data_IF_309183234271
#
_entry.id   IF_309183234271
#
_cell.length_a   1.000
_cell.length_b   1.000
_cell.length_c   1.000
_cell.angle_alpha   90.00
_cell.angle_beta   90.00
_cell.angle_gamma   90.00
#
_symmetry.space_group_name_H-M   'P 1'
#
loop_
_entity.id
_entity.type
_entity.pdbx_description
1 polymer ?
#
# COMPACT_ATOMS: atom_id res chain seq x y z
N UNK A 1 24.83 1.59 21.45
CA UNK A 1 26.21 0.88 20.98
C UNK A 1 27.30 1.22 22.46
N UNK A 2 27.02 2.34 23.07
CA UNK A 2 27.74 2.26 24.52
C UNK A 2 27.87 0.84 25.69
N UNK A 3 26.37 0.48 25.14
CA UNK A 3 26.07 -0.67 26.56
C UNK A 3 27.08 -2.19 25.50
N UNK A 4 26.97 -2.10 24.63
CA UNK A 4 27.68 -3.06 23.87
C UNK A 4 29.13 -3.27 23.44
N UNK A 5 29.76 -2.06 24.09
CA UNK A 5 30.88 -2.02 24.19
C UNK A 5 31.20 -2.30 25.76
N UNK A 6 30.95 -2.41 26.07
CA UNK A 6 31.25 -2.97 27.90
C UNK A 6 30.90 -4.27 28.04
N UNK A 7 30.41 -4.77 27.39
CA UNK A 7 30.16 -6.16 27.24
C UNK A 7 30.51 -7.48 26.80
N UNK A 8 32.12 -6.59 26.10
CA UNK A 8 32.96 -8.01 25.12
C UNK A 8 32.40 -8.21 24.27
N UNK A 9 31.90 -8.07 23.47
CA UNK A 9 30.93 -8.54 22.34
C UNK A 9 32.12 -8.15 21.12
N UNK A 10 33.00 -9.45 20.66
CA UNK A 10 33.89 -9.43 19.35
C UNK A 10 33.35 -8.14 18.72
N UNK A 11 34.63 -7.62 18.06
CA UNK A 11 34.36 -6.33 17.01
C UNK A 11 33.56 -6.73 15.65
N UNK A 12 33.59 -8.25 15.20
CA UNK A 12 32.88 -8.63 14.34
C UNK A 12 31.58 -9.15 14.57
N UNK A 13 30.93 -9.22 15.79
CA UNK A 13 29.72 -9.14 16.18
C UNK A 13 29.02 -7.69 16.29
N UNK A 14 29.94 -7.13 16.63
CA UNK A 14 29.68 -5.54 16.14
C UNK A 14 29.24 -5.02 15.06
N UNK A 15 29.81 -5.07 14.65
CA UNK A 15 30.33 -5.06 13.18
C UNK A 15 29.00 -5.33 12.32
N UNK A 16 28.47 -6.86 12.58
CA UNK A 16 27.22 -7.03 12.26
C UNK A 16 25.89 -6.62 12.22
N UNK A 17 26.08 -6.24 13.51
CA UNK A 17 24.98 -5.37 14.34
C UNK A 17 24.97 -4.43 13.79
N UNK A 18 25.71 -3.21 13.75
CA UNK A 18 25.41 -2.56 12.95
C UNK A 18 25.09 -2.01 11.26
N UNK A 19 25.41 -3.54 10.38
CA UNK A 19 24.97 -3.96 9.56
C UNK A 19 23.67 -4.29 9.39
N UNK A 20 23.21 -4.39 10.24
CA UNK A 20 21.82 -4.81 10.26
C UNK A 20 21.06 -3.72 11.00
N UNK A 21 21.68 -2.82 11.33
CA UNK A 21 21.01 -1.43 12.10
C UNK A 21 21.02 -0.80 10.58
N UNK A 22 21.95 -0.47 10.35
CA UNK A 22 21.88 0.20 8.92
C UNK A 22 21.36 -0.07 7.88
N UNK A 23 20.85 -1.16 7.60
CA UNK A 23 19.59 -1.74 6.66
C UNK A 23 18.44 -1.46 7.74
N UNK A 24 18.11 -1.20 8.84
CA UNK A 24 16.87 -0.91 8.99
C UNK A 24 16.67 0.47 8.88
N UNK A 25 17.12 1.51 9.21
CA UNK A 25 17.50 2.90 8.47
C UNK A 25 17.38 2.90 6.92
N UNK A 26 17.89 1.86 6.02
CA UNK A 26 17.52 2.15 4.92
C UNK A 26 15.99 1.65 4.56
N UNK A 27 15.53 0.74 5.11
CA UNK A 27 13.94 0.47 4.72
C UNK A 27 13.10 1.41 5.62
N UNK A 28 13.65 2.34 6.60
CA UNK A 28 12.30 3.41 7.16
C UNK A 28 12.47 4.74 5.81
N UNK A 29 13.89 4.76 5.77
CA UNK A 29 14.85 6.10 4.73
C UNK A 29 13.18 5.74 3.38
N UNK A 30 13.25 4.54 3.18
CA UNK A 30 12.48 4.11 1.70
C UNK A 30 11.28 4.35 2.01
N UNK A 31 10.52 3.91 3.03
CA UNK A 31 8.97 4.12 3.92
C UNK A 31 8.99 5.42 3.81
N UNK A 32 9.31 6.42 4.29
CA UNK A 32 9.45 7.70 4.59
C UNK A 32 9.78 8.07 2.91
N UNK A 33 10.22 7.80 2.11
CA UNK A 33 10.12 8.31 0.94
C UNK A 33 8.81 8.13 0.43
N UNK A 34 8.41 7.01 -0.05
CA UNK A 34 7.36 6.59 -0.47
C UNK A 34 5.56 7.60 0.02
N UNK A 35 6.21 7.59 1.19
CA UNK A 35 4.83 8.45 2.40
C UNK A 35 4.95 10.03 1.89
N UNK A 36 5.77 10.15 1.36
CA UNK A 36 6.41 11.92 1.46
C UNK A 36 6.90 12.03 -0.25
N UNK A 37 6.98 11.12 -0.95
CA UNK A 37 6.66 11.58 -2.26
C UNK A 37 5.08 11.43 -2.96
N UNK A 38 4.28 11.72 -2.47
CA UNK A 38 2.93 10.98 -3.62
C UNK A 38 2.95 11.76 -5.01
N UNK A 39 2.09 10.69 -5.52
CA UNK A 39 1.43 11.13 -6.71
C UNK A 39 0.80 12.93 -7.05
N UNK A 40 1.60 13.93 -8.02
CA UNK A 40 1.17 14.97 -7.59
C UNK A 40 0.01 15.02 -8.01
N UNK A 41 -0.65 16.24 -7.18
CA UNK A 41 -2.38 15.95 -7.26
C UNK A 41 -2.61 16.57 -8.20
N UNK A 42 -2.00 17.90 -9.29
CA UNK A 42 -2.67 18.12 -10.74
C UNK A 42 -2.78 16.47 -11.53
N UNK A 43 -1.95 15.75 -11.70
CA UNK A 43 -2.07 14.34 -12.41
C UNK A 43 -3.14 13.43 -11.84
N UNK A 44 -3.95 13.49 -10.95
CA UNK A 44 -4.71 12.75 -10.25
C UNK A 44 -5.77 13.12 -10.05
N UNK A 45 -5.85 14.80 -10.66
CA UNK A 45 -7.08 15.66 -10.62
C UNK A 45 -7.29 15.51 -12.09
N UNK A 46 -6.31 15.20 -13.27
CA UNK A 46 -6.44 15.23 -14.47
C UNK A 46 -7.41 13.95 -14.91
N UNK A 47 -6.47 12.93 -14.31
CA UNK A 47 -7.05 11.63 -14.87
C UNK A 47 -8.87 11.58 -14.11
N UNK A 48 -8.81 12.14 -13.26
CA UNK A 48 -10.49 11.91 -13.05
C UNK A 48 -11.26 13.01 -13.97
N UNK A 49 -10.67 14.15 -14.62
CA UNK A 49 -11.44 15.29 -15.76
C UNK A 49 -11.44 14.66 -16.67
N UNK A 50 -10.70 13.61 -17.07
CA UNK A 50 -10.53 13.15 -18.34
C UNK A 50 -11.32 11.95 -18.28
N UNK A 51 -11.47 11.15 -17.60
CA UNK A 51 -12.38 10.33 -17.00
C UNK A 51 -13.80 10.65 -17.22
N UNK A 52 -13.75 11.38 -16.57
CA UNK A 52 -15.66 12.01 -16.40
C UNK A 52 -15.72 12.92 -17.62
N UNK A 53 -15.20 13.57 -18.70
CA UNK A 53 -15.21 13.97 -19.75
C UNK A 53 -15.60 13.13 -20.82
N UNK A 54 -14.61 11.96 -20.54
CA UNK A 54 -14.79 10.90 -21.52
C UNK A 54 -15.83 10.06 -21.50
N UNK A 55 -16.26 9.72 -20.25
CA UNK A 55 -17.56 9.41 -20.04
C UNK A 55 -18.87 9.95 -20.47
N UNK A 56 -18.50 11.13 -20.50
CA UNK A 56 -19.55 11.85 -20.63
C UNK A 56 -19.83 11.75 -22.31
N UNK A 57 -18.93 12.11 -22.86
CA UNK A 57 -18.79 12.26 -24.81
C UNK A 57 -18.41 10.92 -25.19
N UNK A 58 -18.74 9.53 -24.48
CA UNK A 58 -19.51 8.55 -24.94
C UNK A 58 -20.85 7.96 -25.82
N UNK A 59 -21.86 8.44 -25.18
CA UNK A 59 -22.79 8.42 -26.03
C UNK A 59 -23.14 8.98 -27.15
N UNK A 60 -22.47 9.95 -26.98
CA UNK A 60 -22.64 10.46 -28.53
C UNK A 60 -21.73 10.58 -29.45
N UNK A 61 -21.02 9.73 -28.90
CA UNK A 61 -20.04 9.05 -30.16
C UNK A 61 -20.39 7.80 -30.50
N UNK A 62 -21.30 6.87 -29.44
CA UNK A 62 -22.00 5.63 -30.19
C UNK A 62 -23.21 5.63 -30.62
N UNK A 63 -23.80 6.55 -30.44
CA UNK A 63 -25.51 6.78 -30.79
C UNK A 63 -25.54 6.68 -32.35
N UNK A 64 -24.81 7.00 -33.20
CA UNK A 64 -24.87 7.08 -34.61
C UNK A 64 -24.56 5.17 -34.80
N UNK A 65 -23.79 4.96 -34.06
CA UNK A 65 -23.31 3.45 -34.43
C UNK A 65 -23.75 2.36 -33.87
N UNK A 66 -24.54 2.42 -32.97
CA UNK A 66 -25.21 1.38 -32.24
C UNK A 66 -26.74 1.24 -31.66
N UNK A 67 -26.90 2.79 -32.18
CA UNK A 67 -28.76 3.30 -31.31
C UNK A 67 -29.25 2.98 -30.44
N UNK A 68 -30.21 2.32 -30.17
CA UNK A 68 -30.60 2.00 -28.87
C UNK A 68 -30.20 1.05 -27.96
N UNK A 69 -29.02 0.64 -28.63
CA UNK A 69 -28.16 -0.55 -27.68
C UNK A 69 -27.12 0.64 -26.76
N UNK A 70 -26.95 1.96 -27.10
CA UNK A 70 -26.51 2.91 -26.80
C UNK A 70 -26.26 2.86 -25.35
N UNK A 71 -26.93 3.02 -24.72
CA UNK A 71 -26.87 3.12 -23.10
C UNK A 71 -26.65 2.23 -22.51
N UNK A 72 -27.11 1.00 -22.93
CA UNK A 72 -26.15 -0.47 -22.16
C UNK A 72 -24.83 0.23 -22.63
N UNK A 73 -24.14 -0.20 -23.54
CA UNK A 73 -22.86 -0.25 -23.64
C UNK A 73 -22.44 0.53 -23.15
N UNK A 74 -22.71 2.15 -23.29
CA UNK A 74 -21.88 3.20 -22.39
C UNK A 74 -22.06 2.71 -21.00
N UNK A 75 -22.73 2.00 -19.97
CA UNK A 75 -22.69 1.66 -18.83
C UNK A 75 -21.70 1.01 -18.62
N UNK A 76 -21.49 -0.30 -19.33
CA UNK A 76 -20.32 -1.26 -19.22
C UNK A 76 -19.42 -0.55 -19.61
N UNK A 77 -18.83 0.64 -20.33
CA UNK A 77 -17.61 1.28 -20.33
C UNK A 77 -17.45 2.43 -19.13
N UNK A 78 -18.34 2.75 -18.77
CA UNK A 78 -18.20 3.79 -18.13
C UNK A 78 -17.54 3.25 -16.66
N UNK A 79 -19.11 2.31 -16.14
CA UNK A 79 -18.40 1.14 -14.74
C UNK A 79 -16.27 0.94 -14.62
N UNK A 80 -16.51 0.25 -16.26
CA UNK A 80 -15.14 -0.13 -16.38
C UNK A 80 -14.22 1.27 -15.93
N UNK A 81 -14.67 2.26 -16.85
CA UNK A 81 -13.63 3.14 -16.46
C UNK A 81 -13.35 3.93 -15.16
N UNK A 82 -14.71 4.14 -14.49
CA UNK A 82 -14.86 4.53 -13.39
C UNK A 82 -14.07 3.91 -12.26
N UNK A 83 -14.37 2.18 -12.45
CA UNK A 83 -13.85 0.98 -11.89
C UNK A 83 -12.11 1.49 -11.49
N UNK A 84 -12.07 1.32 -12.73
CA UNK A 84 -10.17 2.05 -13.24
C UNK A 84 -9.73 3.09 -12.06
N UNK A 85 -10.46 4.11 -12.56
CA UNK A 85 -9.83 5.29 -11.59
C UNK A 85 -10.08 5.12 -10.42
N UNK A 86 -10.88 4.83 -10.51
CA UNK A 86 -11.74 4.56 -8.32
C UNK A 86 -10.15 3.24 -7.72
N UNK A 87 -9.99 2.32 -8.66
CA UNK A 87 -8.79 1.65 -7.93
C UNK A 87 -7.48 2.36 -7.79
N UNK A 88 -7.29 3.21 -9.05
CA UNK A 88 -5.75 3.96 -8.92
C UNK A 88 -6.07 4.67 -7.56
N UNK A 89 -6.92 5.16 -7.29
CA UNK A 89 -6.80 5.94 -5.80
C UNK A 89 -6.40 4.94 -4.70
N UNK A 90 -7.01 3.56 -4.85
CA UNK A 90 -6.82 2.84 -3.58
C UNK A 90 -5.36 2.49 -3.36
N UNK A 91 -4.62 2.03 -4.54
CA UNK A 91 -2.92 1.66 -4.80
C UNK A 91 -1.88 3.33 -4.72
N UNK A 92 -2.88 4.34 -4.49
CA UNK A 92 -1.62 5.35 -4.43
C UNK A 92 -1.37 5.30 -2.83
N UNK A 93 -2.02 4.83 -1.77
CA UNK A 93 -1.39 5.33 -0.01
C UNK A 93 -1.79 3.72 0.28
N UNK A 94 -0.46 2.99 0.03
CA UNK A 94 -0.44 1.85 0.52
C UNK A 94 -0.24 1.54 2.10
N UNK A 95 -0.02 2.91 2.70
CA UNK A 95 0.09 2.42 4.20
C UNK A 95 -0.78 3.38 4.89
N UNK A 96 -2.34 3.50 4.52
CA UNK A 96 -3.20 3.83 5.38
C UNK A 96 -3.85 2.76 5.75
N UNK A 97 -5.04 2.65 6.25
CA UNK A 97 -6.24 2.05 7.11
C UNK A 97 -7.50 1.13 6.02
N UNK A 98 -6.99 1.33 4.84
CA UNK A 98 -8.41 0.92 3.67
C UNK A 98 -8.14 -1.06 3.54
N UNK A 99 -9.02 -1.44 3.51
CA UNK A 99 -8.83 -2.99 3.37
C UNK A 99 -8.18 -3.32 2.22
N UNK A 100 -7.42 -2.55 1.26
CA UNK A 100 -7.07 -3.24 -0.03
C UNK A 100 -5.49 -2.28 0.39
N UNK A 101 -4.90 -1.92 1.84
CA UNK A 101 -4.02 -1.28 1.71
C UNK A 101 -2.99 -2.66 2.45
N UNK A 102 -1.51 -2.16 2.93
CA UNK A 102 -0.64 -3.27 3.56
C UNK A 102 -1.14 -3.83 5.13
N UNK A 103 -1.17 -4.81 5.31
CA UNK A 103 -1.61 -5.03 7.14
C UNK A 103 -0.64 -5.12 8.00
N UNK A 104 -0.46 -3.59 7.74
CA UNK A 104 1.01 -3.39 8.67
C UNK A 104 0.72 -3.93 10.52
N UNK A 105 -0.60 -4.06 10.87
CA UNK A 105 -0.18 -4.22 12.38
C UNK A 105 -0.22 -5.75 12.39
N UNK A 106 -0.89 -6.46 11.03
CA UNK A 106 -0.53 -8.22 11.42
C UNK A 106 1.42 -8.42 10.96
N UNK A 107 1.63 -7.20 10.23
CA UNK A 107 2.85 -7.68 10.09
C UNK A 107 3.88 -7.94 11.33
N UNK A 108 3.28 -6.31 11.63
CA UNK A 108 4.13 -5.95 13.01
C UNK A 108 3.75 -7.23 14.76
N UNK A 109 2.23 -7.47 13.97
CA UNK A 109 2.44 -8.72 15.25
C UNK A 109 2.92 -10.09 14.60
N UNK A 110 3.45 -10.63 13.07
CA UNK A 110 4.46 -11.39 13.33
C UNK A 110 5.68 -11.43 13.48
N UNK A 111 6.15 -9.75 13.32
CA UNK A 111 7.52 -9.48 13.55
C UNK A 111 7.45 -9.80 15.36
N UNK A 112 6.33 -9.48 16.19
CA UNK A 112 6.38 -9.39 17.48
C UNK A 112 6.61 -10.62 17.93
N UNK A 113 6.16 -11.79 17.57
CA UNK A 113 5.71 -13.33 17.50
C UNK A 113 6.98 -13.98 17.61
N UNK A 114 7.92 -13.55 16.10
CA UNK A 114 9.35 -14.39 15.91
C UNK A 114 10.44 -13.62 17.00
N UNK A 115 10.21 -12.52 17.37
CA UNK A 115 10.92 -11.85 18.47
C UNK A 115 11.18 -12.32 19.56
N UNK A 116 9.94 -12.32 19.94
CA UNK A 116 9.48 -13.33 21.53
C UNK A 116 9.73 -14.95 21.11
N UNK A 117 9.54 -15.62 20.26
CA UNK A 117 10.16 -16.89 19.82
C UNK A 117 11.26 -16.87 20.36
N UNK A 118 12.17 -15.92 19.36
CA UNK A 118 14.31 -16.08 19.94
C UNK A 118 14.19 -15.40 21.03
N UNK A 119 13.72 -14.85 22.61
CA UNK A 119 14.19 -14.60 23.32
C UNK A 119 13.03 -15.60 24.74
N UNK A 120 12.55 -16.75 23.82
CA UNK A 120 12.16 -17.68 25.21
C UNK A 120 10.87 -16.96 25.51
N UNK A 121 9.97 -15.97 25.22
CA UNK A 121 9.10 -15.10 25.55
C UNK A 121 7.64 -15.57 25.38
N UNK A 122 6.18 -15.30 26.28
CA UNK A 122 5.46 -15.69 25.70
C UNK A 122 4.93 -15.22 24.73
N UNK A 123 4.99 -15.77 23.47
CA UNK A 123 4.44 -14.72 21.75
C UNK A 123 2.49 -14.67 22.42
N UNK A 124 2.56 -13.27 21.38
CA UNK A 124 0.96 -12.77 21.34
C UNK A 124 0.38 -14.30 20.32
N UNK A 125 -0.87 -14.22 20.55
CA UNK A 125 -1.79 -14.46 18.94
C UNK A 125 -1.85 -13.75 18.12
N UNK A 126 -1.42 -14.68 16.81
CA UNK A 126 -1.78 -13.98 15.46
C UNK A 126 -2.89 -13.48 15.31
N UNK A 127 -2.73 -12.40 14.24
CA UNK A 127 -4.12 -11.34 14.34
C UNK A 127 -4.58 -12.38 12.95
N UNK A 128 -5.93 -12.29 13.07
CA UNK A 128 -7.27 -13.18 12.30
C UNK A 128 -7.26 -12.48 11.41
N UNK A 129 -8.36 -12.42 10.14
CA UNK A 129 -9.10 -11.73 9.04
C UNK A 129 -10.14 -11.40 9.88
N UNK A 130 -10.89 -10.04 10.29
CA UNK A 130 -12.12 -9.76 10.59
C UNK A 130 -12.32 -9.64 9.07
N UNK A 131 -13.89 -10.10 8.51
CA UNK A 131 -14.95 -10.12 7.62
C UNK A 131 -13.95 -10.27 6.02
N UNK A 132 -12.97 -11.00 6.53
CA UNK A 132 -11.64 -11.37 4.77
C UNK A 132 -10.66 -10.08 4.57
N UNK A 133 -10.73 -9.46 5.44
CA UNK A 133 -9.77 -7.99 5.42
C UNK A 133 -8.90 -8.19 6.93
N UNK A 134 -7.20 -8.70 6.82
CA UNK A 134 -6.17 -8.64 7.71
C UNK A 134 -5.91 -6.92 8.02
N UNK A 135 -6.01 -6.41 8.90
CA UNK A 135 -5.35 -5.27 9.10
C UNK A 135 -4.28 -5.18 10.18
#
# INVERSE_FOLDING_TARGET
>A
MAQARDAGAGEVIQANLDQQLNRLSYVLGGCERIKNTPIPYPYILMLHRIVHVYCFLLPFCLVDSIGWFTPFAVCVLAYTFFGLDALGDQIADPFDTQPNDLALDAMCRNLEIAVRELADEAAPAQLQPVKGVLL
#
